data_IF_940587954395
#
_entry.id   IF_940587954395
#
_cell.length_a   1.000
_cell.length_b   1.000
_cell.length_c   1.000
_cell.angle_alpha   90.00
_cell.angle_beta   90.00
_cell.angle_gamma   90.00
#
_symmetry.space_group_name_H-M   'P 1'
#
loop_
_entity.id
_entity.type
_entity.pdbx_description
1 polymer ?
#
# COMPACT_ATOMS: atom_id res chain seq x y z
N UNK A 1 17.49 39.37 59.68
CA UNK A 1 17.72 40.56 58.70
C UNK A 1 18.01 40.04 57.38
N UNK A 2 16.87 39.57 56.25
CA UNK A 2 17.30 39.89 55.13
C UNK A 2 17.70 38.48 54.21
N UNK A 3 17.82 37.91 54.81
CA UNK A 3 18.40 35.94 54.04
C UNK A 3 17.74 36.10 52.52
N UNK A 4 16.17 36.39 52.44
CA UNK A 4 15.70 36.29 50.91
C UNK A 4 16.17 37.38 50.47
N UNK A 5 16.37 38.18 50.98
CA UNK A 5 16.97 39.24 49.78
C UNK A 5 18.86 39.25 49.59
N UNK A 6 19.48 38.88 50.42
CA UNK A 6 20.18 38.39 49.65
C UNK A 6 20.36 37.62 48.73
N UNK A 7 19.62 36.48 48.57
CA UNK A 7 19.31 35.42 47.51
C UNK A 7 18.01 36.60 46.59
N UNK A 8 17.40 37.14 46.71
CA UNK A 8 17.10 38.35 45.31
C UNK A 8 18.26 38.99 45.17
N UNK A 9 18.84 39.46 45.53
CA UNK A 9 19.99 40.23 44.77
C UNK A 9 20.72 39.09 43.92
N UNK A 10 20.97 37.74 44.59
CA UNK A 10 21.56 37.00 43.38
C UNK A 10 20.73 36.75 42.40
N UNK A 11 19.46 35.98 42.39
CA UNK A 11 18.68 35.88 41.33
C UNK A 11 18.55 37.33 40.14
N UNK A 12 18.86 38.25 40.77
CA UNK A 12 18.10 39.46 40.16
C UNK A 12 19.42 39.30 39.21
N UNK A 13 20.35 39.04 39.70
CA UNK A 13 21.95 39.47 38.86
C UNK A 13 22.42 37.83 37.54
N UNK A 14 21.99 37.20 38.31
CA UNK A 14 22.08 35.79 37.54
C UNK A 14 20.66 35.40 36.13
N UNK A 15 19.68 35.71 36.60
CA UNK A 15 18.16 35.94 35.88
C UNK A 15 17.91 36.58 35.89
N UNK A 16 18.36 37.60 34.75
CA UNK A 16 17.41 39.07 34.16
C UNK A 16 16.59 38.66 33.83
N UNK A 17 16.06 37.63 32.85
CA UNK A 17 14.89 37.28 31.99
C UNK A 17 13.90 36.59 32.47
N UNK A 18 14.10 36.60 34.43
CA UNK A 18 12.64 36.03 35.01
C UNK A 18 12.31 37.28 35.66
N UNK A 19 10.87 37.26 35.81
CA UNK A 19 9.96 38.56 37.15
C UNK A 19 10.35 38.41 38.45
N UNK A 20 11.25 38.70 39.01
CA UNK A 20 11.68 38.34 40.20
C UNK A 20 11.43 39.80 40.86
N UNK A 21 10.50 39.49 42.40
CA UNK A 21 9.84 40.40 43.07
C UNK A 21 9.78 40.54 44.83
N UNK A 22 10.54 41.65 45.43
CA UNK A 22 10.66 41.06 46.73
C UNK A 22 9.75 41.87 47.45
N UNK A 23 9.25 41.61 48.29
CA UNK A 23 8.03 42.39 49.34
C UNK A 23 8.93 41.79 50.78
N UNK A 24 8.31 42.78 51.81
CA UNK A 24 9.05 42.72 53.23
C UNK A 24 8.98 40.94 53.43
N UNK A 25 9.43 40.20 53.52
CA UNK A 25 9.66 38.87 53.69
C UNK A 25 8.62 37.77 52.94
N UNK A 26 8.91 38.29 51.67
CA UNK A 26 8.25 37.70 50.09
C UNK A 26 8.95 37.98 49.50
N UNK A 27 9.40 36.41 48.82
CA UNK A 27 10.09 36.73 47.36
C UNK A 27 9.57 35.83 46.47
N UNK A 28 9.10 36.45 45.47
CA UNK A 28 8.30 35.98 44.21
C UNK A 28 9.51 36.05 43.21
N UNK A 29 9.38 34.55 42.30
CA UNK A 29 10.03 34.46 41.00
C UNK A 29 9.25 33.74 40.06
N UNK A 30 8.88 34.56 38.92
CA UNK A 30 8.07 34.05 37.78
C UNK A 30 9.43 33.88 36.57
N UNK A 31 9.22 32.77 36.20
CA UNK A 31 10.17 32.29 34.91
C UNK A 31 9.08 31.58 34.04
N UNK A 32 9.05 31.86 32.91
CA UNK A 32 7.91 30.79 32.04
C UNK A 32 6.55 31.14 32.40
N UNK A 33 6.36 29.36 32.66
CA UNK A 33 5.16 28.95 33.42
C UNK A 33 5.08 28.62 34.61
N UNK A 34 6.36 28.62 35.15
CA UNK A 34 6.48 28.39 36.87
C UNK A 34 7.01 29.55 37.62
N UNK A 35 6.54 29.26 38.80
CA UNK A 35 6.68 30.10 40.11
C UNK A 35 7.38 29.67 41.00
N UNK A 36 7.89 30.53 41.91
CA UNK A 36 8.45 30.08 42.65
C UNK A 36 7.97 31.05 44.36
N UNK A 37 7.28 30.83 45.24
CA UNK A 37 6.93 32.03 46.30
C UNK A 37 7.69 31.46 47.32
N UNK A 38 8.22 32.18 48.42
CA UNK A 38 9.22 31.95 49.56
C UNK A 38 8.94 33.15 50.70
N UNK A 39 8.32 32.97 51.57
CA UNK A 39 7.57 33.80 52.91
C UNK A 39 9.28 33.52 54.04
N UNK A 40 10.01 32.91 53.79
CA UNK A 40 10.93 32.95 54.71
C UNK A 40 10.98 31.45 55.55
N UNK A 41 9.75 30.50 55.66
CA UNK A 41 9.79 29.63 56.34
C UNK A 41 9.07 28.68 55.49
N UNK A 42 8.70 28.87 54.04
CA UNK A 42 8.02 27.82 53.32
C UNK A 42 8.38 28.67 52.03
N UNK A 43 9.29 27.24 51.19
CA UNK A 43 8.91 27.86 49.97
C UNK A 43 8.26 26.68 48.58
N UNK A 44 7.33 27.36 47.98
CA UNK A 44 6.56 26.73 46.77
C UNK A 44 7.11 26.90 45.55
N UNK A 45 7.20 25.71 44.73
CA UNK A 45 7.66 25.87 43.53
C UNK A 45 6.54 25.38 42.99
N UNK A 46 6.30 26.35 42.20
CA UNK A 46 4.61 25.88 41.31
C UNK A 46 5.18 25.95 39.66
N UNK A 47 4.73 25.06 38.80
CA UNK A 47 4.21 24.92 37.12
C UNK A 47 2.87 24.64 36.63
N UNK A 48 2.78 25.58 36.19
CA UNK A 48 1.30 25.80 35.32
C UNK A 48 0.48 26.06 36.71
N UNK A 49 0.52 26.76 37.84
CA UNK A 49 -0.23 27.53 39.48
C UNK A 49 -0.73 25.79 40.01
N UNK A 50 0.25 24.69 39.67
CA UNK A 50 0.24 23.58 41.00
C UNK A 50 1.58 24.01 41.58
N UNK A 51 1.52 22.71 42.46
CA UNK A 51 3.08 23.16 43.82
C UNK A 51 3.25 22.29 43.33
N UNK A 52 4.29 21.82 43.07
CA UNK A 52 5.67 20.58 42.54
C UNK A 52 6.45 20.61 43.38
N UNK A 53 7.13 21.31 44.53
CA UNK A 53 7.69 20.80 45.75
C UNK A 53 7.23 22.33 46.31
N UNK A 54 7.43 21.60 47.82
CA UNK A 54 6.84 22.29 48.77
C UNK A 54 8.67 22.38 49.58
N UNK A 55 9.35 23.05 49.97
CA UNK A 55 10.24 23.33 50.92
C UNK A 55 10.35 23.87 52.33
N UNK A 56 10.32 22.65 53.45
CA UNK A 56 10.45 24.23 55.13
C UNK A 56 11.81 24.29 55.25
N UNK A 57 11.67 25.51 55.64
CA UNK A 57 13.16 26.07 56.23
C UNK A 57 14.66 25.62 55.74
N UNK A 58 15.25 25.70 54.81
CA UNK A 58 16.61 24.92 54.33
C UNK A 58 17.59 26.26 54.27
N UNK A 59 18.97 25.69 54.83
CA UNK A 59 19.99 27.01 54.90
C UNK A 59 19.96 27.71 53.56
N UNK A 60 20.39 29.10 53.41
CA UNK A 60 20.74 29.76 52.82
C UNK A 60 21.09 29.18 51.40
N UNK A 61 22.17 28.86 51.33
CA UNK A 61 22.58 28.17 49.99
C UNK A 61 22.33 27.27 49.19
N UNK A 62 21.48 25.90 50.39
CA UNK A 62 21.14 24.71 49.83
C UNK A 62 19.63 25.50 49.65
N UNK A 63 19.00 26.72 49.35
CA UNK A 63 17.43 26.96 48.91
C UNK A 63 17.75 27.85 47.43
N UNK A 64 18.96 28.51 47.62
CA UNK A 64 19.37 29.54 46.56
C UNK A 64 19.60 28.22 45.66
N UNK A 65 20.40 26.92 45.64
CA UNK A 65 20.47 26.02 44.65
C UNK A 65 19.67 25.06 44.17
N UNK A 66 18.45 24.80 44.75
CA UNK A 66 16.91 24.20 44.67
C UNK A 66 16.13 25.87 43.52
N UNK A 67 16.33 26.72 44.09
CA UNK A 67 15.60 27.52 42.78
C UNK A 67 16.27 27.65 42.21
N UNK A 68 17.40 27.54 41.94
CA UNK A 68 18.29 27.89 40.88
C UNK A 68 18.11 26.75 39.92
N UNK A 69 18.01 25.29 40.86
CA UNK A 69 17.75 23.62 39.87
C UNK A 69 16.57 23.63 39.09
N UNK A 70 15.51 24.98 39.53
CA UNK A 70 13.51 24.73 39.09
C UNK A 70 14.19 25.68 38.23
N UNK A 71 15.11 27.01 38.37
CA UNK A 71 14.96 27.81 37.06
C UNK A 71 15.55 27.74 35.83
N UNK A 72 16.64 26.34 35.89
CA UNK A 72 16.69 25.95 34.85
C UNK A 72 16.18 24.43 34.31
N UNK A 73 15.17 24.21 35.14
CA UNK A 73 14.51 22.99 34.84
C UNK A 73 13.38 23.54 34.12
N UNK A 74 12.77 24.99 34.53
CA UNK A 74 11.80 25.30 33.49
C UNK A 74 11.88 26.18 32.17
N UNK A 75 13.91 26.38 32.23
CA UNK A 75 14.18 26.94 30.96
C UNK A 75 14.68 26.41 29.81
N UNK A 76 14.76 24.98 30.35
CA UNK A 76 14.67 23.57 29.65
C UNK A 76 13.48 23.35 29.13
N UNK A 77 12.55 23.43 29.41
CA UNK A 77 11.34 22.92 29.14
C UNK A 77 10.13 22.09 30.26
N UNK A 78 10.82 22.79 31.49
CA UNK A 78 10.01 21.68 32.32
C UNK A 78 9.63 20.05 32.01
N UNK A 79 8.61 19.79 33.07
CA UNK A 79 7.49 18.56 32.84
C UNK A 79 7.48 17.79 31.62
N UNK A 80 7.71 18.91 30.31
CA UNK A 80 7.84 18.08 28.82
C UNK A 80 8.94 17.99 28.28
N UNK A 81 10.28 18.58 28.70
CA UNK A 81 11.35 18.46 28.55
C UNK A 81 11.71 17.13 29.55
N UNK A 82 11.47 16.36 30.56
CA UNK A 82 11.78 15.55 31.63
C UNK A 82 11.21 14.27 31.19
N UNK A 83 10.44 14.21 30.21
CA UNK A 83 9.40 12.93 30.09
C UNK A 83 10.26 12.25 29.17
N UNK A 84 10.49 11.07 29.42
CA UNK A 84 11.57 9.84 28.78
C UNK A 84 10.73 9.85 27.00
N UNK A 85 11.54 9.58 25.94
CA UNK A 85 11.67 9.56 24.79
C UNK A 85 10.33 8.30 24.77
N UNK A 86 10.27 7.39 25.40
CA UNK A 86 9.61 6.00 25.63
C UNK A 86 7.61 6.59 25.69
N UNK A 87 7.98 7.23 26.39
CA UNK A 87 6.69 7.99 27.22
C UNK A 87 5.98 8.95 26.22
N UNK A 88 6.87 10.21 25.25
CA UNK A 88 6.21 10.72 24.62
C UNK A 88 6.32 9.58 23.22
N UNK A 89 6.49 8.91 23.06
CA UNK A 89 6.15 8.07 21.69
C UNK A 89 4.95 7.27 22.07
N UNK A 90 4.48 7.22 23.34
CA UNK A 90 3.16 6.43 23.65
C UNK A 90 2.14 7.34 23.53
N UNK A 91 2.06 8.52 23.90
CA UNK A 91 1.10 9.59 23.90
C UNK A 91 0.85 10.25 22.03
N UNK A 92 1.60 9.55 21.21
CA UNK A 92 1.54 10.01 19.58
C UNK A 92 0.27 8.73 19.18
N UNK A 93 -0.68 8.64 19.35
CA UNK A 93 -1.59 8.01 18.59
C UNK A 93 -1.45 7.49 17.08
N UNK A 94 -1.33 8.51 16.44
CA UNK A 94 -0.48 8.29 15.05
C UNK A 94 0.71 7.42 15.05
N UNK A 95 1.41 8.39 15.45
CA UNK A 95 2.63 7.30 15.79
C UNK A 95 2.79 5.67 15.88
N UNK A 96 1.60 5.08 17.07
CA UNK A 96 1.27 4.08 17.60
C UNK A 96 0.44 3.74 16.07
N UNK A 97 -0.20 3.60 15.84
CA UNK A 97 -0.78 2.86 14.69
C UNK A 97 0.02 3.14 13.39
N UNK A 98 0.40 3.81 13.03
CA UNK A 98 1.90 3.87 11.96
C UNK A 98 2.41 2.68 12.06
N UNK A 99 3.19 2.48 13.75
CA UNK A 99 4.23 1.31 14.05
C UNK A 99 3.21 0.22 14.09
N UNK A 100 2.28 -0.07 14.89
CA UNK A 100 1.42 -1.41 14.84
C UNK A 100 1.43 -1.62 13.42
N UNK A 101 0.55 -1.10 12.64
CA UNK A 101 0.39 -1.67 11.49
C UNK A 101 1.33 -1.69 10.45
N UNK A 102 2.22 -0.98 10.06
CA UNK A 102 3.34 -1.27 9.73
C UNK A 102 4.18 -2.57 9.75
N UNK A 103 4.02 -2.87 11.21
CA UNK A 103 4.43 -4.10 12.11
C UNK A 103 3.76 -5.41 11.58
N UNK A 104 2.18 -5.72 11.55
CA UNK A 104 1.63 -6.86 11.12
C UNK A 104 1.63 -6.99 9.92
N UNK A 105 2.17 -5.90 8.90
CA UNK A 105 1.86 -6.37 7.42
C UNK A 105 3.51 -6.66 7.00
N UNK A 106 4.55 -5.95 8.13
CA UNK A 106 5.94 -6.60 7.60
C UNK A 106 6.39 -8.35 7.91
N UNK A 107 5.53 -8.37 9.31
CA UNK A 107 5.34 -10.08 9.59
C UNK A 107 4.92 -10.67 8.34
N UNK A 108 4.09 -10.66 7.92
CA UNK A 108 3.01 -11.21 6.82
C UNK A 108 3.71 -11.60 6.00
N UNK A 109 4.49 -10.81 5.51
CA UNK A 109 5.28 -10.35 4.40
C UNK A 109 6.65 -11.12 4.76
N UNK A 110 7.35 -11.39 5.92
CA UNK A 110 8.31 -11.94 6.15
C UNK A 110 8.45 -13.81 6.59
N UNK A 111 6.90 -13.77 7.02
CA UNK A 111 6.06 -15.26 7.10
C UNK A 111 6.14 -15.69 5.47
N UNK A 112 5.67 -15.07 4.75
CA UNK A 112 5.28 -15.39 3.49
C UNK A 112 6.80 -15.94 2.68
N UNK A 113 7.79 -14.68 2.56
CA UNK A 113 8.75 -14.90 2.59
C UNK A 113 9.78 -16.13 3.02
N UNK A 114 9.77 -16.17 4.23
CA UNK A 114 10.45 -17.74 5.18
C UNK A 114 9.85 -19.07 4.54
N UNK A 115 8.44 -18.99 4.57
CA UNK A 115 7.85 -19.77 3.89
C UNK A 115 8.51 -20.28 2.76
N UNK A 116 8.64 -19.44 1.97
CA UNK A 116 9.36 -19.78 0.31
C UNK A 116 10.62 -20.16 0.51
N UNK A 117 11.28 -19.32 1.33
CA UNK A 117 12.56 -20.09 1.41
C UNK A 117 13.04 -21.39 2.13
N UNK A 118 11.88 -21.74 3.02
CA UNK A 118 11.96 -23.17 3.83
C UNK A 118 11.46 -24.34 2.75
N UNK A 119 10.47 -23.83 1.80
CA UNK A 119 10.28 -24.63 0.28
C UNK A 119 11.54 -24.97 -0.74
N UNK A 120 12.04 -23.37 -0.75
CA UNK A 120 13.01 -24.00 -1.75
C UNK A 120 14.77 -24.74 -1.34
N UNK A 121 14.74 -24.20 0.00
CA UNK A 121 15.45 -25.21 0.69
C UNK A 121 14.88 -27.09 1.04
N UNK A 122 13.89 -26.98 1.38
CA UNK A 122 13.37 -28.17 1.23
C UNK A 122 13.81 -29.28 -0.11
N UNK A 123 13.48 -28.09 -0.99
CA UNK A 123 13.55 -29.27 -2.74
C UNK A 123 15.25 -29.45 -3.28
N UNK A 124 15.95 -28.19 -2.21
CA UNK A 124 17.61 -28.51 -2.42
C UNK A 124 18.02 -29.79 -1.72
N UNK A 125 17.56 -30.18 -0.82
CA UNK A 125 17.86 -31.11 0.13
C UNK A 125 17.22 -32.82 -0.43
N UNK A 126 16.85 -32.41 -1.45
CA UNK A 126 16.15 -33.23 -2.21
C UNK A 126 17.06 -34.07 -3.88
N UNK A 127 17.70 -33.13 -4.05
CA UNK A 127 18.70 -32.87 -5.25
C UNK A 127 20.48 -32.46 -5.00
N UNK A 128 20.82 -33.27 -5.22
CA UNK A 128 22.19 -33.34 -4.78
C UNK A 128 23.51 -32.46 -5.39
N UNK A 129 22.66 -31.27 -5.38
CA UNK A 129 23.19 -29.86 -6.43
C UNK A 129 23.43 -28.86 -5.68
N UNK A 130 24.17 -28.62 -4.14
CA UNK A 130 23.97 -27.74 -2.65
C UNK A 130 24.62 -26.69 -3.67
N UNK A 131 25.92 -26.56 -4.56
CA UNK A 131 26.04 -25.21 -4.94
C UNK A 131 25.00 -24.52 -5.80
N UNK A 132 24.35 -24.78 -6.30
CA UNK A 132 22.95 -24.21 -7.41
C UNK A 132 22.22 -23.20 -6.70
N UNK A 133 22.29 -23.43 -5.46
CA UNK A 133 20.73 -23.13 -4.57
C UNK A 133 21.55 -21.81 -3.81
N UNK A 134 22.29 -21.94 -3.14
CA UNK A 134 23.50 -20.63 -2.34
C UNK A 134 22.95 -19.53 -3.12
N UNK A 135 23.50 -19.18 -4.22
CA UNK A 135 22.92 -18.07 -4.59
C UNK A 135 21.71 -17.19 -4.31
N UNK A 136 20.52 -18.41 -5.20
CA UNK A 136 19.20 -17.84 -4.08
C UNK A 136 19.12 -17.69 -3.11
N UNK A 137 19.99 -18.37 -2.02
CA UNK A 137 19.66 -18.28 -0.53
C UNK A 137 20.55 -17.17 0.31
N UNK A 138 21.68 -16.31 -1.05
CA UNK A 138 21.92 -15.41 -0.23
C UNK A 138 21.76 -14.25 -0.96
N UNK A 139 20.85 -14.15 -2.28
CA UNK A 139 20.44 -12.96 -2.60
C UNK A 139 18.75 -12.74 -2.22
N UNK A 140 18.32 -13.96 -1.99
CA UNK A 140 16.52 -14.15 -1.56
C UNK A 140 16.48 -13.13 -0.08
N UNK A 141 17.49 -12.99 0.97
CA UNK A 141 17.12 -12.32 2.11
C UNK A 141 17.11 -10.77 1.58
N UNK A 142 18.50 -10.60 0.80
CA UNK A 142 18.41 -8.82 0.11
C UNK A 142 17.44 -8.24 -0.76
N UNK A 143 16.75 -9.60 -1.42
CA UNK A 143 15.49 -8.78 -2.05
C UNK A 143 14.65 -9.18 -1.34
N UNK A 144 14.00 -10.03 -0.26
CA UNK A 144 12.71 -9.87 0.92
C UNK A 144 12.85 -8.45 1.18
N UNK A 145 14.27 -7.94 1.98
CA UNK A 145 14.47 -6.73 2.60
C UNK A 145 14.32 -5.88 1.91
N UNK A 146 14.42 -5.23 0.41
CA UNK A 146 14.30 -4.71 -0.13
C UNK A 146 12.80 -4.29 -0.91
N UNK A 147 11.96 -5.94 -1.02
CA UNK A 147 10.64 -5.96 -1.22
C UNK A 147 10.33 -5.15 0.14
N UNK A 148 10.48 -5.34 1.42
CA UNK A 148 9.82 -4.91 2.92
C UNK A 148 10.03 -3.59 3.01
N UNK A 149 11.80 -3.21 2.81
CA UNK A 149 11.60 -1.49 2.61
C UNK A 149 10.51 -1.17 1.63
N UNK A 150 10.45 -1.54 0.19
CA UNK A 150 9.56 -0.69 -0.85
C UNK A 150 8.09 -0.33 -0.33
N UNK A 151 7.21 -1.91 0.62
CA UNK A 151 6.25 -2.05 0.53
C UNK A 151 6.18 -0.87 2.24
N UNK A 152 6.94 -1.05 2.66
CA UNK A 152 6.87 0.03 3.91
C UNK A 152 6.71 1.02 3.77
N UNK A 153 7.75 1.55 2.79
CA UNK A 153 7.61 3.17 2.38
C UNK A 153 6.07 3.85 1.56
N UNK A 154 5.26 3.06 0.85
CA UNK A 154 4.06 3.16 0.33
C UNK A 154 3.38 3.24 1.23
N UNK A 155 3.39 2.04 2.27
CA UNK A 155 2.02 2.11 3.47
C UNK A 155 2.10 3.47 4.41
N UNK A 156 3.60 3.81 4.87
CA UNK A 156 3.69 4.47 5.68
C UNK A 156 3.50 5.86 4.98
N UNK A 157 3.91 6.02 3.91
CA UNK A 157 3.49 7.50 3.59
C UNK A 157 1.74 7.68 2.68
N UNK A 158 0.58 6.40 3.31
CA UNK A 158 -0.67 6.50 3.33
C UNK A 158 -1.18 7.07 4.56
N UNK A 159 -0.29 6.42 5.72
CA UNK A 159 -0.62 5.93 7.30
C UNK A 159 -0.13 7.36 7.89
N UNK A 160 0.95 7.35 7.81
CA UNK A 160 1.68 8.38 8.39
C UNK A 160 1.44 9.84 8.15
N UNK A 161 0.39 10.32 8.35
CA UNK A 161 0.01 11.57 7.93
C UNK A 161 -0.89 12.19 9.39
N UNK A 162 -0.47 13.67 8.82
CA UNK A 162 -1.10 14.54 10.18
C UNK A 162 -2.58 14.69 10.13
N UNK A 163 -2.97 13.91 11.17
CA UNK A 163 -4.62 13.93 11.01
C UNK A 163 -5.40 16.00 11.19
N UNK A 164 -5.47 16.27 11.18
CA UNK A 164 -5.66 17.38 11.54
C UNK A 164 -5.64 17.93 9.75
N UNK A 165 -4.18 18.16 9.42
CA UNK A 165 -4.34 19.07 7.89
C UNK A 165 -4.23 17.79 7.09
N UNK A 166 -3.83 16.50 7.09
CA UNK A 166 -3.84 15.78 6.27
C UNK A 166 -2.42 15.91 5.40
N UNK A 167 -1.42 16.71 5.94
CA UNK A 167 0.11 16.67 5.81
C UNK A 167 0.61 15.24 5.59
N UNK A 168 2.38 15.15 5.00
CA UNK A 168 2.67 13.56 5.62
C UNK A 168 3.61 13.91 6.45
N UNK A 169 4.11 12.80 7.38
CA UNK A 169 4.63 13.08 8.42
C UNK A 169 6.07 12.83 8.02
N UNK A 170 7.32 13.47 8.65
CA UNK A 170 8.32 12.88 8.27
C UNK A 170 8.89 11.30 8.23
N UNK A 171 9.72 10.57 7.27
CA UNK A 171 10.14 9.35 7.43
C UNK A 171 11.56 9.42 6.93
N UNK A 172 12.50 9.35 7.58
CA UNK A 172 13.87 8.35 7.39
C UNK A 172 14.01 7.58 6.63
N UNK A 173 14.72 7.69 5.20
CA UNK A 173 14.22 6.72 4.53
C UNK A 173 15.95 6.21 3.97
N UNK A 174 16.45 4.86 4.39
CA UNK A 174 17.47 4.26 3.63
C UNK A 174 17.30 3.48 2.33
N UNK A 175 18.33 2.27 1.85
CA UNK A 175 17.75 1.76 0.48
C UNK A 175 17.53 0.61 1.14
N UNK A 176 17.67 -0.08 2.43
CA UNK A 176 16.89 -0.96 3.17
C UNK A 176 15.97 -1.03 4.16
N UNK A 177 16.16 0.24 4.41
CA UNK A 177 15.86 0.50 5.64
C UNK A 177 14.47 1.71 5.51
N UNK A 178 13.02 1.52 5.99
CA UNK A 178 12.43 3.41 6.44
C UNK A 178 11.66 3.11 7.71
N UNK A 179 12.40 4.21 8.32
CA UNK A 179 12.10 4.70 9.44
C UNK A 179 10.87 5.60 9.67
N UNK A 180 10.31 6.04 10.52
CA UNK A 180 9.14 6.59 11.24
C UNK A 180 10.39 7.69 12.09
N UNK A 181 9.94 8.98 11.13
CA UNK A 181 10.85 9.84 12.17
C UNK A 181 9.27 10.69 13.16
N UNK A 182 9.91 10.54 14.73
CA UNK A 182 9.24 10.92 15.63
C UNK A 182 9.55 12.32 15.64
N UNK A 183 7.99 12.84 15.36
CA UNK A 183 7.60 14.44 15.51
C UNK A 183 6.44 14.42 16.96
N UNK A 184 6.42 15.44 17.91
CA UNK A 184 5.41 15.88 18.80
C UNK A 184 4.64 16.92 17.78
N UNK A 185 4.52 17.42 17.33
CA UNK A 185 3.70 18.20 16.39
C UNK A 185 3.92 18.71 15.24
N UNK A 186 3.00 18.78 14.35
CA UNK A 186 2.81 18.38 12.59
C UNK A 186 3.61 19.63 12.64
N UNK A 187 4.76 19.35 11.44
CA UNK A 187 5.64 20.53 10.89
C UNK A 187 4.65 21.32 9.84
N UNK A 188 3.39 21.41 9.47
CA UNK A 188 3.18 21.65 8.01
C UNK A 188 1.86 22.65 9.47
N UNK A 189 1.62 22.31 10.17
CA UNK A 189 0.44 23.23 11.02
C UNK A 189 0.51 23.69 12.32
N UNK A 190 1.49 22.96 12.83
CA UNK A 190 1.36 23.48 14.24
C UNK A 190 0.56 22.43 15.08
N UNK A 191 0.45 21.46 14.75
CA UNK A 191 -0.95 21.01 15.47
C UNK A 191 -0.31 20.22 16.18
N UNK A 192 -0.63 20.17 17.52
CA UNK A 192 0.16 18.86 18.66
C UNK A 192 -0.13 17.48 18.23
N UNK A 193 0.80 16.88 18.12
CA UNK A 193 0.03 15.16 17.84
C UNK A 193 0.47 14.38 19.14
N UNK A 194 0.82 14.88 20.27
CA UNK A 194 1.09 14.18 21.53
C UNK A 194 -0.46 14.56 22.68
N UNK A 195 -1.04 13.37 23.20
CA UNK A 195 -2.25 13.41 23.78
C UNK A 195 -2.26 13.36 25.47
N UNK A 196 -2.70 14.43 25.87
CA UNK A 196 -2.69 14.51 27.24
C UNK A 196 -2.70 12.98 28.68
N UNK A 197 -3.47 12.34 28.02
CA UNK A 197 -4.05 11.50 28.28
C UNK A 197 -2.76 9.93 27.83
N UNK A 198 -2.65 8.64 28.62
CA UNK A 198 -1.94 7.96 28.28
C UNK A 198 -2.98 6.91 27.23
N UNK A 199 -3.18 6.52 25.80
CA UNK A 199 -3.96 5.17 25.37
C UNK A 199 -4.06 4.42 26.37
N UNK A 200 -5.11 4.18 26.40
CA UNK A 200 -6.05 2.80 27.44
C UNK A 200 -5.41 1.77 26.58
N UNK A 201 -4.99 0.48 27.33
CA UNK A 201 -4.90 -0.69 26.70
C UNK A 201 -5.92 -1.08 25.93
N UNK A 202 -5.75 -1.22 24.96
CA UNK A 202 -6.40 -2.00 23.69
C UNK A 202 -6.95 -3.63 24.18
N UNK A 203 -8.08 -3.64 24.56
CA UNK A 203 -8.75 -4.85 24.90
C UNK A 203 -8.44 -5.82 23.46
N UNK A 204 -7.65 -6.80 23.23
CA UNK A 204 -7.63 -7.69 22.56
C UNK A 204 -8.84 -8.38 22.00
N UNK A 205 -9.91 -8.03 21.42
CA UNK A 205 -10.83 -8.89 20.89
C UNK A 205 -10.57 -9.45 19.34
N UNK A 206 -10.04 -10.55 20.15
CA UNK A 206 -10.08 -11.92 19.11
C UNK A 206 -11.76 -11.57 18.56
N UNK A 207 -12.47 -11.54 17.51
CA UNK A 207 -13.64 -12.11 17.16
C UNK A 207 -13.37 -12.17 15.75
N UNK A 208 -13.93 -13.36 15.20
CA UNK A 208 -14.31 -14.36 13.98
C UNK A 208 -15.43 -13.43 13.69
N UNK A 209 -15.98 -13.58 11.99
CA UNK A 209 -17.11 -13.73 11.66
C UNK A 209 -18.26 -11.96 11.62
N UNK A 210 -18.29 -11.30 10.78
CA UNK A 210 -19.68 -11.19 10.58
C UNK A 210 -20.07 -9.65 10.93
N UNK A 211 -21.13 -9.15 10.08
CA UNK A 211 -22.08 -8.02 9.88
C UNK A 211 -21.78 -6.61 9.54
N UNK A 212 -22.30 -5.98 9.02
CA UNK A 212 -22.41 -4.45 8.64
C UNK A 212 -23.70 -4.44 9.37
N UNK A 213 -23.38 -3.10 10.13
CA UNK A 213 -25.01 -2.56 10.08
C UNK A 213 -24.32 -0.77 10.33
N UNK A 214 -24.87 -0.03 9.27
CA UNK A 214 -25.10 1.16 9.41
C UNK A 214 -26.07 1.68 10.39
N UNK A 215 -25.32 2.61 10.60
CA UNK A 215 -26.28 4.19 11.15
C UNK A 215 -25.24 4.86 11.78
N UNK A 216 -25.21 6.14 11.78
CA UNK A 216 -25.72 7.37 11.72
C UNK A 216 -24.83 8.19 12.82
N UNK A 217 -24.61 9.44 13.34
CA UNK A 217 -24.82 10.62 11.83
C UNK A 217 -23.70 12.04 12.25
N UNK A 218 -23.54 12.26 11.46
CA UNK A 218 -23.28 14.04 11.54
C UNK A 218 -22.27 14.76 12.38
N UNK A 219 -21.55 15.35 11.80
CA UNK A 219 -21.32 16.61 11.45
C UNK A 219 -19.59 17.02 10.45
N UNK A 220 -20.29 17.82 9.41
CA UNK A 220 -19.37 18.23 8.88
C UNK A 220 -18.99 18.69 7.41
N UNK A 221 -19.62 20.02 6.67
CA UNK A 221 -20.76 20.19 6.19
C UNK A 221 -19.78 20.04 4.31
N UNK A 222 -20.21 19.42 3.39
CA UNK A 222 -19.62 19.68 2.13
C UNK A 222 -18.45 20.87 1.83
N UNK A 223 -17.32 19.50 1.15
CA UNK A 223 -17.06 20.12 -0.20
C UNK A 223 -17.39 18.35 -0.92
N UNK A 224 -18.29 18.51 -2.06
CA UNK A 224 -18.24 17.00 -2.73
C UNK A 224 -16.62 17.00 -3.45
N UNK A 225 -16.10 16.49 -3.00
CA UNK A 225 -14.93 16.19 -3.96
C UNK A 225 -15.31 15.32 -5.26
N UNK A 226 -15.74 15.86 -6.53
CA UNK A 226 -16.56 14.66 -7.44
C UNK A 226 -15.64 13.44 -7.19
N UNK A 227 -16.75 12.30 -6.82
CA UNK A 227 -17.01 10.65 -7.40
C UNK A 227 -15.98 10.77 -8.14
N UNK A 228 -15.36 11.07 -8.86
CA UNK A 228 -14.90 10.79 -10.88
C UNK A 228 -13.64 10.49 -11.14
N UNK A 229 -12.56 11.08 -10.05
CA UNK A 229 -11.27 10.98 -10.36
C UNK A 229 -11.04 9.45 -10.21
N UNK A 230 -10.23 9.50 -12.20
CA UNK A 230 -9.52 8.20 -12.49
C UNK A 230 -8.24 7.63 -11.71
N UNK A 231 -8.46 6.89 -11.16
CA UNK A 231 -7.06 6.45 -10.48
C UNK A 231 -6.38 6.34 -11.74
N UNK A 232 -4.94 6.89 -11.34
CA UNK A 232 -4.14 6.53 -12.30
C UNK A 232 -3.88 4.65 -12.73
N UNK A 233 -3.71 4.25 -13.80
CA UNK A 233 -3.27 2.91 -14.10
C UNK A 233 -2.04 2.72 -13.06
N UNK A 234 -2.30 1.46 -12.26
CA UNK A 234 -1.09 1.13 -11.70
C UNK A 234 -0.18 0.01 -12.32
N UNK A 235 0.90 0.53 -13.00
CA UNK A 235 1.80 -0.19 -13.65
C UNK A 235 2.27 -1.15 -12.61
N UNK A 236 2.93 -1.01 -11.68
CA UNK A 236 3.41 -1.68 -10.94
C UNK A 236 3.70 -3.41 -10.82
N UNK A 237 2.07 -3.68 -10.98
CA UNK A 237 1.88 -5.33 -11.25
C UNK A 237 2.62 -6.09 -12.44
N UNK A 238 2.36 -5.16 -13.45
CA UNK A 238 2.86 -5.95 -14.44
C UNK A 238 4.59 -5.90 -14.79
N UNK A 239 4.73 -4.63 -14.14
CA UNK A 239 6.46 -4.58 -13.94
C UNK A 239 7.38 -5.30 -13.53
N UNK A 240 6.31 -6.00 -12.17
CA UNK A 240 7.34 -6.25 -10.94
C UNK A 240 7.22 -7.80 -11.85
N UNK A 241 6.04 -8.65 -12.44
CA UNK A 241 6.06 -9.28 -12.44
C UNK A 241 6.68 -9.75 -13.89
N UNK A 242 6.49 -8.69 -14.97
CA UNK A 242 7.20 -9.00 -16.20
C UNK A 242 9.37 -8.88 -15.70
N UNK A 243 9.98 -8.55 -14.80
CA UNK A 243 11.05 -7.95 -14.61
C UNK A 243 11.28 -9.87 -13.54
N UNK A 244 10.45 -10.10 -13.16
CA UNK A 244 10.48 -11.52 -12.33
C UNK A 244 10.65 -12.31 -13.67
N UNK A 245 9.28 -12.34 -14.60
CA UNK A 245 9.37 -13.90 -15.43
C UNK A 245 10.57 -13.87 -16.33
N UNK A 246 11.31 -12.15 -16.25
CA UNK A 246 12.21 -12.12 -17.60
C UNK A 246 13.45 -12.38 -16.81
N UNK A 247 14.03 -12.46 -15.01
CA UNK A 247 14.98 -13.03 -14.27
C UNK A 247 14.74 -14.07 -14.70
N UNK A 248 13.43 -15.20 -14.09
CA UNK A 248 13.54 -16.42 -13.92
C UNK A 248 13.71 -17.08 -15.30
N UNK A 249 13.78 -16.82 -16.96
CA UNK A 249 13.51 -17.13 -17.97
C UNK A 249 15.11 -16.55 -18.10
N UNK A 250 16.03 -16.03 -18.15
CA UNK A 250 17.13 -15.70 -18.30
C UNK A 250 18.39 -16.56 -17.41
N UNK A 251 17.91 -16.72 -15.82
CA UNK A 251 18.39 -17.60 -15.18
C UNK A 251 18.40 -19.53 -15.70
N UNK A 252 16.97 -19.44 -16.48
CA UNK A 252 16.66 -20.96 -16.72
C UNK A 252 17.26 -21.25 -18.16
N UNK A 253 17.73 -20.18 -18.92
CA UNK A 253 18.34 -19.91 -20.44
C UNK A 253 19.67 -19.93 -20.12
N UNK A 254 20.73 -19.85 -19.13
CA UNK A 254 21.76 -19.60 -18.29
C UNK A 254 21.78 -21.33 -18.03
N UNK A 255 20.95 -22.14 -17.13
CA UNK A 255 20.98 -23.05 -16.93
C UNK A 255 21.24 -24.28 -18.05
N UNK A 256 20.43 -24.03 -18.67
CA UNK A 256 20.28 -24.76 -19.94
C UNK A 256 21.74 -24.77 -20.93
N UNK A 257 21.94 -23.60 -21.08
CA UNK A 257 23.66 -23.44 -21.29
C UNK A 257 25.38 -24.21 -20.54
N UNK A 258 24.71 -24.45 -19.08
CA UNK A 258 25.62 -25.02 -18.58
C UNK A 258 26.03 -26.26 -18.52
N UNK A 259 24.33 -27.12 -19.22
CA UNK A 259 23.90 -28.22 -18.81
C UNK A 259 24.45 -28.89 -20.28
N UNK A 260 24.88 -28.18 -21.52
CA UNK A 260 25.31 -28.38 -23.06
C UNK A 260 26.06 -29.30 -22.69
N UNK A 261 27.10 -29.80 -21.86
CA UNK A 261 27.88 -30.73 -21.99
C UNK A 261 27.64 -32.36 -21.26
N UNK A 262 26.48 -32.11 -20.13
CA UNK A 262 25.36 -33.65 -19.78
C UNK A 262 24.79 -33.68 -20.30
N UNK A 263 24.15 -32.93 -21.05
CA UNK A 263 22.63 -32.89 -21.37
C UNK A 263 22.20 -33.38 -22.53
N UNK A 264 21.61 -34.69 -22.81
CA UNK A 264 20.85 -34.84 -24.53
C UNK A 264 20.60 -33.59 -25.17
N UNK A 265 20.70 -33.31 -26.50
CA UNK A 265 20.78 -32.37 -27.43
C UNK A 265 19.09 -31.60 -27.71
N UNK A 266 18.38 -33.11 -27.65
CA UNK A 266 17.00 -32.77 -27.55
C UNK A 266 16.48 -31.93 -26.00
N UNK A 267 16.95 -32.43 -25.30
CA UNK A 267 16.79 -31.48 -23.79
C UNK A 267 17.17 -30.75 -23.82
N UNK A 268 18.00 -29.44 -24.23
CA UNK A 268 18.73 -28.70 -24.91
C UNK A 268 17.98 -28.24 -25.43
N UNK A 269 17.28 -28.44 -26.53
CA UNK A 269 16.88 -27.73 -27.84
C UNK A 269 15.33 -27.38 -27.19
N UNK A 270 14.39 -29.01 -26.15
CA UNK A 270 13.36 -28.06 -25.44
C UNK A 270 13.74 -27.22 -24.57
N UNK A 271 14.78 -27.25 -24.03
CA UNK A 271 14.99 -26.20 -22.65
C UNK A 271 15.08 -24.66 -23.13
N UNK A 272 16.26 -24.09 -24.45
CA UNK A 272 15.69 -23.27 -25.06
C UNK A 272 14.48 -22.63 -25.07
N UNK A 273 13.66 -23.44 -26.34
CA UNK A 273 12.37 -23.05 -26.66
C UNK A 273 11.48 -22.92 -25.74
N UNK A 274 11.14 -23.36 -24.35
CA UNK A 274 10.54 -23.25 -23.07
C UNK A 274 10.78 -22.17 -22.67
N UNK A 275 12.37 -21.41 -22.51
CA UNK A 275 12.49 -20.51 -21.39
C UNK A 275 12.57 -18.91 -22.44
N UNK A 276 12.63 -19.25 -24.12
CA UNK A 276 12.79 -18.45 -25.05
C UNK A 276 10.69 -17.77 -25.40
N UNK A 277 10.06 -19.17 -24.83
CA UNK A 277 8.23 -18.75 -24.59
C UNK A 277 8.31 -17.78 -23.12
N UNK A 278 8.85 -17.90 -22.35
CA UNK A 278 8.71 -17.28 -20.86
C UNK A 278 9.40 -16.25 -21.05
N UNK A 279 10.61 -15.80 -21.76
CA UNK A 279 10.92 -14.20 -21.94
C UNK A 279 9.88 -13.52 -22.72
N UNK A 280 9.39 -13.79 -23.80
CA UNK A 280 8.82 -13.24 -24.94
C UNK A 280 7.46 -12.63 -23.88
N UNK A 281 6.83 -13.86 -22.83
CA UNK A 281 5.77 -13.15 -21.82
C UNK A 281 6.15 -12.32 -21.28
N UNK A 282 7.27 -12.10 -20.58
CA UNK A 282 7.95 -11.35 -19.65
C UNK A 282 8.03 -9.82 -20.14
N UNK A 283 8.33 -10.04 -21.64
CA UNK A 283 8.96 -8.71 -22.28
C UNK A 283 7.32 -7.93 -22.81
N UNK A 284 6.37 -9.25 -22.60
CA UNK A 284 4.69 -8.59 -23.22
C UNK A 284 4.55 -7.72 -22.04
N UNK A 285 4.79 -8.14 -20.84
CA UNK A 285 4.66 -7.08 -19.57
C UNK A 285 4.93 -5.81 -19.42
N UNK A 286 6.29 -5.37 -19.87
CA UNK A 286 6.57 -4.18 -19.93
C UNK A 286 6.57 -3.80 -20.96
N UNK A 287 6.70 -4.20 -22.53
CA UNK A 287 6.25 -3.30 -23.84
C UNK A 287 4.80 -3.19 -23.84
N UNK A 288 3.46 -4.26 -23.51
CA UNK A 288 1.71 -3.56 -24.26
C UNK A 288 1.91 -2.88 -23.16
N UNK A 289 1.55 -1.07 -23.79
CA UNK A 289 0.96 -0.47 -22.93
C UNK A 289 -0.15 -0.02 -23.83
N UNK A 290 -0.91 0.81 -23.41
CA UNK A 290 -2.17 1.10 -24.08
C UNK A 290 -1.71 2.79 -23.89
N UNK A 291 -1.46 3.24 -25.46
CA UNK A 291 -1.22 5.20 -25.78
C UNK A 291 -2.22 5.94 -24.92
N UNK A 292 -1.18 6.86 -24.44
CA UNK A 292 -2.01 7.76 -23.78
C UNK A 292 -3.05 8.51 -24.27
N UNK A 293 -3.95 9.26 -23.58
CA UNK A 293 -5.30 9.93 -24.26
C UNK A 293 -4.39 11.14 -24.19
N UNK A 294 -5.69 11.75 -24.96
CA UNK A 294 -5.16 12.69 -25.66
C UNK A 294 -5.54 13.98 -24.38
N UNK A 295 -4.15 15.23 -23.60
CA UNK A 295 -4.42 15.60 -22.83
C UNK A 295 -5.85 16.83 -22.72
N UNK A 296 -6.19 16.77 -23.60
CA UNK A 296 -7.42 17.71 -23.61
C UNK A 296 -9.10 16.86 -23.55
N UNK A 297 -8.66 15.59 -23.56
CA UNK A 297 -10.18 15.19 -23.29
C UNK A 297 -10.13 14.68 -22.38
N UNK A 298 -11.08 15.03 -21.63
CA UNK A 298 -11.68 14.74 -20.07
C UNK A 298 -12.73 13.08 -20.07
N UNK A 299 -12.83 12.21 -19.83
CA UNK A 299 -13.53 11.31 -19.97
C UNK A 299 -14.61 11.36 -19.36
N UNK A 300 -16.22 11.05 -19.84
CA UNK A 300 -17.46 11.63 -18.48
C UNK A 300 -17.49 10.13 -17.35
N UNK A 301 -16.61 8.79 -18.26
CA UNK A 301 -17.33 7.72 -17.91
C UNK A 301 -15.80 7.01 -18.00
N UNK A 302 -15.16 6.09 -16.78
CA UNK A 302 -13.96 5.56 -17.02
C UNK A 302 -14.52 4.43 -16.82
N UNK A 303 -14.12 3.25 -17.27
CA UNK A 303 -14.75 1.72 -17.23
C UNK A 303 -13.40 1.22 -16.84
N UNK A 304 -12.74 0.17 -16.19
CA UNK A 304 -11.59 -0.31 -15.54
C UNK A 304 -11.95 -1.87 -14.81
N UNK A 305 -10.70 -2.29 -15.34
CA UNK A 305 -10.45 -3.95 -14.68
C UNK A 305 -10.81 -3.55 -13.47
N UNK A 306 -11.58 -5.16 -12.90
CA UNK A 306 -11.05 -4.57 -11.07
C UNK A 306 -9.95 -5.00 -10.88
N UNK A 307 -9.36 -4.84 -9.61
CA UNK A 307 -8.01 -4.76 -8.95
C UNK A 307 -8.04 -6.73 -8.37
N UNK A 308 -9.19 -7.43 -8.67
CA UNK A 308 -9.36 -8.66 -8.31
C UNK A 308 -8.76 -9.75 -9.29
N UNK A 309 -8.54 -9.17 -9.98
CA UNK A 309 -7.88 -9.83 -11.63
C UNK A 309 -6.43 -9.86 -11.31
N UNK A 310 -6.04 -9.20 -11.35
CA UNK A 310 -4.43 -8.64 -10.43
C UNK A 310 -4.23 -10.03 -9.59
N UNK A 311 -5.40 -10.31 -8.32
CA UNK A 311 -4.67 -10.93 -7.06
C UNK A 311 -4.19 -12.18 -7.92
N UNK A 312 -5.61 -12.39 -8.75
CA UNK A 312 -5.44 -13.90 -9.39
C UNK A 312 -4.46 -14.60 -10.26
N UNK A 313 -4.21 -13.57 -10.97
CA UNK A 313 -2.77 -13.24 -11.81
C UNK A 313 -1.95 -13.80 -10.87
N UNK A 314 -1.46 -13.18 -9.50
CA UNK A 314 -0.69 -13.30 -8.79
C UNK A 314 -0.51 -14.66 -8.03
N UNK A 315 -1.38 -15.28 -7.96
CA UNK A 315 -1.84 -16.71 -7.86
C UNK A 315 -1.23 -17.66 -9.31
N UNK A 316 -2.01 -17.11 -10.27
CA UNK A 316 -1.74 -18.36 -11.52
C UNK A 316 -0.56 -17.89 -11.95
N UNK A 317 0.46 -16.71 -12.32
CA UNK A 317 1.65 -16.89 -13.04
C UNK A 317 3.04 -17.86 -12.13
N UNK A 318 2.64 -17.90 -10.51
CA UNK A 318 3.56 -18.45 -9.94
C UNK A 318 3.70 -20.14 -10.26
N UNK A 319 2.22 -20.62 -9.77
CA UNK A 319 1.75 -21.90 -10.65
C UNK A 319 2.61 -22.06 -11.62
N UNK A 320 1.78 -21.41 -12.37
CA UNK A 320 2.73 -21.55 -14.20
C UNK A 320 4.04 -21.86 -14.48
N UNK A 321 4.80 -20.64 -13.38
CA UNK A 321 6.44 -21.30 -14.11
C UNK A 321 6.94 -22.47 -12.75
N UNK A 322 6.19 -22.96 -11.60
CA UNK A 322 6.39 -23.38 -10.86
C UNK A 322 6.32 -25.12 -12.13
N UNK A 323 5.17 -25.14 -12.62
CA UNK A 323 4.85 -26.43 -13.83
C UNK A 323 6.19 -26.22 -14.84
N UNK A 324 6.59 -24.84 -15.49
CA UNK A 324 7.33 -25.03 -16.25
C UNK A 324 8.64 -25.29 -16.00
N UNK A 325 9.62 -24.95 -14.69
CA UNK A 325 10.35 -25.40 -13.75
C UNK A 325 10.62 -27.47 -13.76
N UNK A 326 9.35 -27.79 -13.67
CA UNK A 326 8.92 -29.09 -13.74
C UNK A 326 9.15 -29.61 -15.11
N UNK A 327 8.11 -29.09 -15.88
CA UNK A 327 8.98 -29.47 -17.46
C UNK A 327 10.40 -29.45 -17.78
N UNK A 328 11.09 -28.30 -17.44
CA UNK A 328 12.33 -28.19 -17.65
C UNK A 328 13.35 -29.61 -17.00
N UNK A 329 12.94 -30.11 -15.84
CA UNK A 329 13.76 -30.72 -14.88
C UNK A 329 13.79 -31.96 -16.14
N UNK A 330 12.48 -32.37 -16.41
CA UNK A 330 12.17 -33.86 -17.27
C UNK A 330 12.54 -33.81 -18.69
N UNK A 331 12.74 -32.24 -19.15
CA UNK A 331 13.15 -32.43 -20.40
C UNK A 331 15.03 -32.22 -20.59
N UNK A 332 15.27 -31.87 -19.49
CA UNK A 332 16.99 -31.69 -19.18
C UNK A 332 17.84 -33.01 -18.09
N UNK A 333 17.13 -33.48 -17.42
CA UNK A 333 18.27 -34.72 -16.74
C UNK A 333 17.76 -36.28 -17.14
N UNK A 334 19.11 -36.79 -17.21
CA UNK A 334 18.33 -38.39 -17.82
C UNK A 334 17.80 -38.75 -16.25
N UNK A 335 17.18 -39.78 -16.36
CA UNK A 335 16.57 -40.48 -17.40
C UNK A 335 15.28 -39.84 -18.67
N UNK A 336 15.54 -39.35 -19.95
CA UNK A 336 14.48 -38.07 -20.00
C UNK A 336 12.84 -38.82 -20.08
N UNK A 337 11.87 -38.07 -19.50
CA UNK A 337 10.34 -38.45 -19.64
C UNK A 337 10.31 -36.74 -20.69
N UNK A 338 10.46 -36.93 -21.75
CA UNK A 338 10.20 -36.16 -22.70
C UNK A 338 8.74 -35.84 -22.97
N UNK A 339 7.65 -37.21 -23.03
CA UNK A 339 6.17 -36.04 -22.80
C UNK A 339 5.17 -36.26 -21.59
N UNK A 340 6.07 -36.25 -20.73
CA UNK A 340 5.81 -36.05 -19.48
C UNK A 340 6.14 -34.51 -19.47
N UNK A 341 7.27 -34.11 -19.65
CA UNK A 341 7.68 -32.65 -19.87
C UNK A 341 6.65 -32.01 -20.61
N UNK A 342 6.77 -31.82 -21.79
CA UNK A 342 5.81 -31.59 -22.43
C UNK A 342 4.35 -31.17 -22.17
N UNK A 343 3.63 -32.52 -21.67
CA UNK A 343 2.84 -32.01 -21.04
C UNK A 343 2.63 -31.04 -19.50
N UNK A 344 3.29 -31.20 -19.11
CA UNK A 344 3.90 -29.89 -17.95
C UNK A 344 4.24 -28.83 -18.38
N UNK A 345 5.07 -28.30 -19.80
CA UNK A 345 5.25 -27.40 -20.37
C UNK A 345 3.81 -26.87 -20.94
N UNK A 346 3.16 -27.62 -21.89
CA UNK A 346 2.12 -26.58 -22.28
C UNK A 346 1.04 -26.24 -21.49
N UNK A 347 0.62 -27.19 -20.01
CA UNK A 347 -0.28 -26.59 -18.79
C UNK A 347 0.35 -25.28 -18.76
N UNK A 348 1.51 -25.45 -17.94
CA UNK A 348 2.70 -24.19 -17.57
C UNK A 348 2.13 -23.01 -18.73
N UNK A 349 2.51 -23.19 -19.61
CA UNK A 349 2.41 -22.53 -20.54
C UNK A 349 0.99 -21.52 -21.02
N UNK A 350 0.03 -22.09 -20.77
CA UNK A 350 -0.96 -22.01 -20.57
C UNK A 350 -1.61 -20.94 -19.54
N UNK A 351 -1.42 -21.29 -18.56
CA UNK A 351 -1.33 -20.74 -17.37
C UNK A 351 -0.85 -19.32 -17.38
N UNK A 352 0.54 -19.49 -17.84
CA UNK A 352 1.21 -18.36 -17.84
C UNK A 352 1.03 -17.59 -18.64
N UNK A 353 0.51 -18.05 -19.55
CA UNK A 353 -0.14 -16.99 -20.79
C UNK A 353 -1.92 -16.06 -20.19
N UNK A 354 -2.31 -16.96 -19.71
CA UNK A 354 -3.34 -16.48 -18.83
C UNK A 354 -3.12 -15.67 -17.45
N UNK A 355 -2.29 -15.89 -16.86
CA UNK A 355 -1.62 -14.73 -16.15
C UNK A 355 -1.19 -13.55 -16.59
N UNK A 356 -0.47 -13.70 -17.65
CA UNK A 356 0.13 -12.65 -18.31
C UNK A 356 -1.11 -11.61 -19.19
N UNK A 357 -2.72 -11.93 -19.56
CA UNK A 357 -3.42 -11.75 -20.06
C UNK A 357 -4.28 -11.01 -18.62
N UNK A 358 -4.14 -11.35 -17.87
CA UNK A 358 -5.00 -11.16 -16.68
C UNK A 358 -4.58 -9.49 -16.05
N UNK A 359 -3.04 -9.56 -15.83
CA UNK A 359 -1.90 -8.58 -15.39
C UNK A 359 -2.22 -7.09 -16.80
N UNK A 360 -1.87 -7.47 -18.03
CA UNK A 360 -2.61 -6.57 -18.90
C UNK A 360 -3.56 -6.40 -18.96
N UNK A 361 -4.53 -6.74 -18.60
CA UNK A 361 -6.23 -6.33 -18.66
C UNK A 361 -6.56 -5.20 -17.53
N UNK A 362 -5.73 -5.37 -16.45
CA UNK A 362 -5.89 -4.56 -15.29
C UNK A 362 -4.36 -3.49 -15.74
N UNK A 363 -3.86 -3.24 -16.38
CA UNK A 363 -2.60 -2.88 -16.52
C UNK A 363 -3.49 -1.47 -18.23
N UNK A 364 -4.18 -2.46 -18.54
CA UNK A 364 -4.46 -1.43 -20.22
C UNK A 364 -5.65 -1.88 -20.33
N UNK A 365 -6.74 -2.77 -20.26
CA UNK A 365 -8.07 -2.61 -20.36
C UNK A 365 -9.15 -1.64 -20.00
N UNK A 366 -9.74 -0.69 -20.60
CA UNK A 366 -10.24 0.38 -20.12
C UNK A 366 -11.41 0.33 -21.31
N UNK A 367 -12.36 1.22 -21.09
CA UNK A 367 -13.50 1.81 -21.73
C UNK A 367 -13.43 3.74 -21.27
N UNK A 368 -13.47 4.41 -22.24
CA UNK A 368 -13.42 6.04 -22.00
C UNK A 368 -14.89 6.39 -22.49
N UNK A 369 -15.47 6.76 -22.40
CA UNK A 369 -16.82 7.41 -22.72
C UNK A 369 -16.71 9.00 -22.71
N UNK A 370 -16.60 9.74 -23.88
CA UNK A 370 -16.65 11.27 -23.86
C UNK A 370 -17.81 11.80 -23.84
N UNK A 371 -18.15 13.54 -23.40
CA UNK A 371 -19.58 14.17 -23.43
C UNK A 371 -19.91 14.01 -25.27
N UNK A 372 -18.83 14.16 -26.05
CA UNK A 372 -19.71 13.90 -27.26
C UNK A 372 -20.09 12.85 -28.30
N UNK A 373 -20.42 11.88 -27.14
CA UNK A 373 -20.81 10.47 -27.03
C UNK A 373 -19.52 9.09 -28.09
N UNK A 374 -18.56 9.99 -28.18
CA UNK A 374 -17.50 9.11 -28.69
C UNK A 374 -17.21 7.68 -27.76
N UNK A 375 -16.67 6.54 -28.12
CA UNK A 375 -16.44 5.60 -27.07
C UNK A 375 -15.51 5.05 -27.98
N UNK A 376 -14.20 5.00 -26.55
CA UNK A 376 -12.64 5.09 -27.12
C UNK A 376 -12.20 3.41 -26.05
N UNK A 377 -11.97 2.27 -26.32
CA UNK A 377 -11.85 1.01 -26.04
C UNK A 377 -10.12 0.71 -26.21
N UNK A 378 -9.58 0.34 -25.05
CA UNK A 378 -8.31 -0.28 -24.71
C UNK A 378 -8.58 -1.68 -24.76
N UNK A 379 -7.65 -2.40 -25.37
CA UNK A 379 -7.31 -3.79 -25.10
C UNK A 379 -6.72 -4.15 -24.35
N UNK A 380 -6.67 -5.70 -23.69
CA UNK A 380 -5.52 -5.92 -22.53
C UNK A 380 -4.30 -5.75 -23.36
N UNK A 381 -4.31 -5.94 -24.61
CA UNK A 381 -2.56 -5.92 -25.62
C UNK A 381 -2.32 -3.84 -25.68
N UNK A 382 -3.04 -3.47 -25.41
CA UNK A 382 -3.24 -1.63 -25.54
C UNK A 382 -3.20 -1.40 -26.46
N UNK A 383 -4.14 -2.23 -27.57
CA UNK A 383 -4.50 -1.94 -28.70
C UNK A 383 -5.73 -1.03 -28.73
N UNK A 384 -5.72 0.39 -29.51
CA UNK A 384 -6.80 1.24 -29.60
C UNK A 384 -7.77 0.85 -30.56
N UNK A 385 -9.03 0.90 -29.80
CA UNK A 385 -10.55 0.89 -30.81
C UNK A 385 -11.40 1.59 -30.49
N UNK A 386 -11.66 2.84 -31.60
CA UNK A 386 -12.54 4.34 -31.33
C UNK A 386 -13.93 4.07 -31.90
N UNK A 387 -14.98 4.34 -31.35
CA UNK A 387 -16.38 4.55 -32.26
C UNK A 387 -16.63 6.08 -32.03
N UNK A 388 -16.75 6.66 -33.57
CA UNK A 388 -16.91 8.34 -33.34
C UNK A 388 -18.33 8.86 -33.41
N UNK A 389 -18.53 10.02 -32.63
CA UNK A 389 -19.80 10.36 -33.05
C UNK A 389 -20.77 10.03 -34.00
N UNK A 390 -22.22 9.37 -34.23
CA UNK A 390 -22.69 9.71 -34.84
C UNK A 390 -22.64 8.53 -35.88
N UNK A 391 -21.89 7.44 -35.82
CA UNK A 391 -21.38 5.99 -36.04
C UNK A 391 -22.58 4.92 -35.18
N UNK A 392 -23.65 4.69 -36.55
CA UNK A 392 -24.90 3.96 -35.96
C UNK A 392 -24.19 2.45 -35.21
N UNK A 393 -24.48 2.17 -34.19
CA UNK A 393 -23.77 0.96 -33.47
C UNK A 393 -24.99 0.59 -32.79
N UNK A 394 -25.26 -1.11 -32.47
CA UNK A 394 -26.12 -1.81 -31.28
C UNK A 394 -25.39 -2.03 -30.34
N UNK A 395 -26.05 -2.60 -29.03
CA UNK A 395 -25.44 -3.42 -28.27
C UNK A 395 -26.19 -4.55 -28.00
N UNK A 396 -25.36 -5.63 -27.81
CA UNK A 396 -25.54 -7.13 -27.14
C UNK A 396 -25.55 -7.64 -25.93
N UNK A 397 -26.18 -8.13 -25.41
CA UNK A 397 -26.12 -9.12 -24.28
C UNK A 397 -25.66 -10.64 -24.44
N UNK A 398 -24.12 -10.87 -24.40
CA UNK A 398 -24.30 -12.13 -24.38
C UNK A 398 -24.59 -12.92 -23.07
N UNK A 399 -24.83 -14.51 -22.85
CA UNK A 399 -24.91 -14.96 -22.09
C UNK A 399 -23.98 -14.88 -20.81
N UNK A 400 -22.36 -14.46 -20.96
CA UNK A 400 -21.71 -14.72 -19.96
C UNK A 400 -21.56 -12.73 -19.26
N UNK A 401 -22.56 -12.38 -19.77
CA UNK A 401 -22.86 -10.81 -18.88
C UNK A 401 -22.03 -9.71 -19.40
N UNK A 402 -21.58 -10.42 -20.95
CA UNK A 402 -20.77 -9.32 -21.52
C UNK A 402 -21.48 -8.18 -22.69
N UNK A 403 -21.28 -6.98 -22.35
CA UNK A 403 -21.37 -5.99 -23.19
C UNK A 403 -21.11 -5.86 -24.97
N UNK A 404 -21.55 -6.17 -25.39
CA UNK A 404 -21.13 -6.30 -26.97
C UNK A 404 -21.18 -5.32 -28.23
N UNK A 405 -20.21 -4.40 -28.13
CA UNK A 405 -20.88 -3.03 -29.41
C UNK A 405 -20.31 -3.45 -30.71
N UNK A 406 -21.36 -3.59 -31.61
CA UNK A 406 -21.85 -3.83 -33.28
C UNK A 406 -21.52 -2.75 -33.77
N UNK A 407 -20.98 -2.54 -35.03
CA UNK A 407 -20.89 -1.78 -36.05
C UNK A 407 -22.35 -2.01 -37.23
N UNK A 408 -22.94 -1.11 -37.59
CA UNK A 408 -24.01 -1.27 -38.72
C UNK A 408 -24.25 -2.64 -39.00
N UNK A 409 -23.33 -3.22 -39.45
CA UNK A 409 -23.01 -4.59 -40.02
C UNK A 409 -23.09 -5.77 -39.51
N UNK A 410 -23.32 -5.45 -37.98
CA UNK A 410 -23.60 -6.55 -36.63
C UNK A 410 -22.78 -6.85 -36.26
N UNK A 411 -21.18 -6.48 -36.75
CA UNK A 411 -19.63 -7.10 -36.24
C UNK A 411 -19.31 -6.33 -35.40
N UNK A 412 -18.91 -7.34 -34.72
CA UNK A 412 -18.38 -7.20 -32.78
C UNK A 412 -16.89 -6.01 -32.92
N UNK A 413 -17.35 -5.16 -32.56
CA UNK A 413 -16.07 -4.05 -32.54
C UNK A 413 -15.75 -3.85 -30.73
N UNK A 414 -16.02 -4.56 -30.24
CA UNK A 414 -15.18 -4.55 -28.44
C UNK A 414 -16.42 -5.08 -27.47
N UNK A 415 -16.04 -5.57 -26.76
CA UNK A 415 -16.56 -5.90 -25.31
C UNK A 415 -16.58 -5.81 -24.33
N UNK A 416 -17.22 -5.74 -23.20
CA UNK A 416 -17.03 -5.15 -21.66
C UNK A 416 -17.34 -6.64 -20.68
N UNK A 417 -17.25 -6.73 -20.13
CA UNK A 417 -17.42 -7.48 -18.82
C UNK A 417 -18.64 -6.96 -17.77
N UNK A 418 -19.59 -7.49 -17.41
CA UNK A 418 -20.61 -6.46 -16.45
C UNK A 418 -19.33 -6.26 -14.72
N UNK A 419 -18.53 -7.39 -14.61
CA UNK A 419 -17.73 -7.36 -13.62
C UNK A 419 -16.60 -6.41 -13.73
N UNK A 420 -16.69 -5.63 -14.46
CA UNK A 420 -15.88 -4.14 -14.88
C UNK A 420 -16.28 -3.22 -14.15
N UNK A 421 -15.41 -2.17 -13.56
CA UNK A 421 -15.25 -1.51 -12.18
C UNK A 421 -16.26 0.00 -13.02
N UNK A 422 -17.28 0.22 -13.40
CA UNK A 422 -17.94 1.46 -13.23
C UNK A 422 -18.86 1.27 -14.36
N UNK A 423 -19.73 0.10 -14.54
CA UNK A 423 -20.18 -0.70 -15.79
C UNK A 423 -22.01 0.05 -15.18
N UNK A 424 -21.86 0.55 -14.49
CA UNK A 424 -23.42 0.54 -13.61
C UNK A 424 -23.56 2.07 -14.71
N UNK A 425 -22.53 3.00 -14.27
CA UNK A 425 -22.43 4.25 -15.34
C UNK A 425 -22.86 4.15 -16.32
N UNK A 426 -22.50 3.00 -17.08
CA UNK A 426 -22.30 2.69 -18.68
C UNK A 426 -24.01 2.63 -18.67
N UNK A 427 -24.45 1.38 -17.91
CA UNK A 427 -25.93 1.12 -18.38
C UNK A 427 -27.04 2.87 -18.43
N UNK A 428 -26.97 3.62 -17.40
CA UNK A 428 -27.64 4.46 -17.28
C UNK A 428 -26.98 5.74 -18.71
N UNK A 429 -25.84 5.67 -19.08
CA UNK A 429 -25.51 6.42 -20.20
C UNK A 429 -26.12 5.98 -21.46
N UNK A 430 -26.32 4.54 -21.45
CA UNK A 430 -26.99 3.27 -22.63
C UNK A 430 -28.21 3.94 -22.84
N UNK A 431 -29.10 3.84 -21.24
CA UNK A 431 -30.52 4.33 -21.51
C UNK A 431 -30.73 5.64 -21.56
N UNK A 432 -29.84 6.87 -21.31
CA UNK A 432 -30.37 7.88 -21.41
C UNK A 432 -29.77 8.33 -23.05
N UNK A 433 -29.44 7.36 -23.93
CA UNK A 433 -29.39 7.98 -25.52
C UNK A 433 -30.15 6.84 -26.44
N UNK A 434 -30.95 6.04 -25.73
CA UNK A 434 -32.04 5.34 -26.32
C UNK A 434 -31.29 4.45 -27.59
N UNK A 435 -29.93 4.03 -27.01
CA UNK A 435 -28.78 2.80 -28.43
C UNK A 435 -30.38 1.74 -28.45
N UNK A 436 -30.16 1.57 -29.56
CA UNK A 436 -30.94 -0.03 -29.67
C UNK A 436 -30.05 -1.36 -29.26
N UNK A 437 -30.85 -1.92 -28.70
CA UNK A 437 -30.72 -3.51 -27.69
C UNK A 437 -30.68 -4.61 -28.54
N UNK A 438 -29.90 -5.26 -28.52
CA UNK A 438 -29.94 -6.81 -28.93
C UNK A 438 -29.58 -7.61 -27.51
N UNK A 439 -30.39 -8.55 -27.84
CA UNK A 439 -30.42 -9.90 -26.39
C UNK A 439 -30.16 -10.82 -27.26
N UNK A 440 -29.40 -11.38 -26.94
CA UNK A 440 -28.97 -12.83 -27.72
C UNK A 440 -29.95 -13.90 -27.11
N UNK A 441 -30.07 -14.53 -28.04
CA UNK A 441 -31.32 -16.18 -28.25
C UNK A 441 -31.03 -17.03 -26.98
N UNK A 442 -29.86 -17.03 -26.61
CA UNK A 442 -29.07 -17.82 -24.88
C UNK A 442 -29.27 -17.06 -23.90
N UNK A 443 -28.87 -15.69 -24.07
CA UNK A 443 -29.84 -14.84 -23.08
C UNK A 443 -30.95 -14.65 -22.46
N UNK A 444 -31.83 -14.73 -23.67
CA UNK A 444 -33.73 -14.75 -23.99
C UNK A 444 -34.29 -16.02 -23.14
N UNK A 445 -33.23 -17.56 -23.67
CA UNK A 445 -33.42 -18.64 -22.78
C UNK A 445 -32.92 -18.43 -20.94
N UNK A 446 -32.25 -17.80 -21.01
CA UNK A 446 -31.72 -17.84 -19.56
C UNK A 446 -32.87 -16.95 -19.06
N UNK A 447 -33.29 -16.16 -19.17
CA UNK A 447 -33.88 -14.78 -19.17
C UNK A 447 -35.86 -15.15 -18.59
N UNK A 448 -35.78 -16.71 -19.70
CA UNK A 448 -37.18 -17.17 -19.96
C UNK A 448 -36.97 -18.48 -18.58
N UNK A 449 -35.87 -19.36 -18.63
CA UNK A 449 -35.73 -19.65 -17.38
C UNK A 449 -35.66 -19.00 -16.19
N UNK A 450 -34.99 -18.45 -16.22
CA UNK A 450 -35.01 -17.58 -14.45
C UNK A 450 -36.51 -16.72 -14.01
N UNK A 451 -36.86 -16.45 -15.09
CA UNK A 451 -38.61 -15.50 -15.18
C UNK A 451 -39.56 -16.98 -15.10
N UNK A 452 -39.18 -18.21 -14.73
CA UNK A 452 -39.83 -19.43 -14.62
C UNK A 452 -41.00 -19.44 -15.75
N UNK A 453 -40.71 -18.85 -16.85
CA UNK A 453 -41.67 -18.83 -18.56
C UNK A 453 -41.68 -20.17 -18.92
N UNK A 454 -41.99 -21.23 -18.97
CA UNK A 454 -41.72 -22.72 -19.74
C UNK A 454 -42.43 -21.93 -21.28
N UNK A 455 -41.66 -22.62 -22.16
CA UNK A 455 -41.75 -22.22 -23.74
C UNK A 455 -43.10 -22.48 -23.96
N UNK A 456 -43.95 -21.61 -24.35
CA UNK A 456 -45.15 -22.21 -24.90
C UNK A 456 -44.28 -22.48 -26.44
N UNK A 457 -44.64 -23.79 -26.49
CA UNK A 457 -43.75 -24.51 -28.04
C UNK A 457 -45.29 -24.12 -28.65
N UNK A 458 -45.42 -23.66 -29.97
CA UNK A 458 -45.93 -23.48 -30.82
C UNK A 458 -45.35 -24.53 -32.34
#
# INVERSE_FOLDING_TARGET
MNHLNSIYQRLQSNYSDCDITYAPGLLTVKCKNGEIRADGFRTCFLEDGKTVQELLEKNDDNLYEEMERFILYLQEGGADAAQSDELKMLKNPAYHNALTRSGKIAGRILLIAGGAELLLLAFCFRQDQLLFFLLPLLIWPIFSLALIAFVRKKILARIWICPNCGSRLPLTCSPFSVIIEYVASCPACGANLETESLPSEIPETDDEDGKISDTADQSMTFSPNPEGVVKPPRKWPALLSGIVIILYSLLGLFMTLFYMGDAPSVGIALGIVMHVSILLSGIALLVCRAPKLPEHSRPVICIQERLFVSVLAFIVWPLALFLLLIAFGYCVQPPLDVPFGLIMFLIGLGLLICGIWMLLAVKNRRLYVFENGSLTYMTSWGRKRELLPGQRFSIRFGANDSIQFLNADKKKIFAIERNMRGVDKLADWIESREIPLEITKLKEQQIQQEEGIEPVIQ
#
